data_IF_492658912806
#
_entry.id   IF_492658912806
#
_cell.length_a   1.000
_cell.length_b   1.000
_cell.length_c   1.000
_cell.angle_alpha   90.00
_cell.angle_beta   90.00
_cell.angle_gamma   90.00
#
_symmetry.space_group_name_H-M   'P 1'
#
loop_
_entity.id
_entity.type
_entity.pdbx_description
1 polymer ?
#
# COMPACT_ATOMS: atom_id res chain seq x y z
N UNK A 1 33.39 2.60 3.17
CA UNK A 1 32.79 1.71 3.53
C UNK A 1 31.43 1.82 2.56
N UNK A 2 31.47 0.25 2.29
CA UNK A 2 29.90 0.23 1.54
C UNK A 2 29.30 -1.09 1.86
N UNK A 3 27.93 -1.13 1.64
CA UNK A 3 27.22 -2.38 2.51
C UNK A 3 26.78 -3.43 1.44
N UNK A 4 27.22 -4.47 1.50
CA UNK A 4 27.12 -5.40 0.76
C UNK A 4 25.74 -5.91 0.61
N UNK A 5 24.46 -5.81 -0.29
CA UNK A 5 23.03 -5.76 0.28
C UNK A 5 23.26 -7.64 0.97
N UNK A 6 22.76 -7.94 2.10
CA UNK A 6 22.60 -8.87 2.27
C UNK A 6 21.59 -9.65 1.48
N UNK A 7 21.12 -10.64 1.38
CA UNK A 7 19.28 -11.78 1.21
C UNK A 7 18.64 -11.29 1.59
N UNK A 8 17.94 -11.53 1.49
CA UNK A 8 16.47 -11.33 2.83
C UNK A 8 16.32 -12.63 3.22
N UNK A 9 15.92 -12.67 4.26
CA UNK A 9 15.47 -11.40 5.17
C UNK A 9 16.95 -10.56 5.49
N UNK A 10 16.71 -9.19 5.74
CA UNK A 10 17.83 -7.93 6.08
C UNK A 10 17.43 -8.25 7.46
N UNK A 11 18.61 -8.76 8.55
CA UNK A 11 18.58 -8.47 9.92
C UNK A 11 17.98 -7.51 10.63
N UNK A 12 17.92 -6.23 9.75
CA UNK A 12 17.13 -5.05 10.28
C UNK A 12 15.52 -5.02 10.26
N UNK A 13 15.13 -5.65 9.01
CA UNK A 13 13.61 -6.31 8.90
C UNK A 13 13.48 -7.47 10.03
N UNK A 14 14.52 -8.29 10.00
CA UNK A 14 13.92 -9.52 11.23
C UNK A 14 13.47 -8.80 12.59
N UNK A 15 15.01 -7.70 13.11
CA UNK A 15 14.79 -7.15 14.09
C UNK A 15 13.52 -6.38 14.27
N UNK A 16 13.00 -5.25 13.24
CA UNK A 16 11.52 -4.59 13.51
C UNK A 16 10.43 -5.85 13.46
N UNK A 17 10.20 -6.87 12.54
CA UNK A 17 9.51 -7.62 12.70
C UNK A 17 9.36 -8.47 13.67
N UNK A 18 9.94 -8.95 14.71
CA UNK A 18 10.25 -8.97 16.27
C UNK A 18 9.66 -8.52 16.93
N UNK A 19 10.42 -6.96 17.01
CA UNK A 19 9.66 -5.50 17.94
C UNK A 19 8.36 -5.35 17.56
N UNK A 20 7.45 -5.61 16.64
CA UNK A 20 6.28 -5.59 16.26
C UNK A 20 5.52 -6.34 16.44
N UNK A 21 5.64 -8.26 16.42
CA UNK A 21 4.95 -9.21 17.01
C UNK A 21 5.03 -9.56 18.22
N UNK A 22 6.58 -9.23 18.78
CA UNK A 22 6.37 -9.55 20.38
C UNK A 22 6.10 -8.28 21.09
N UNK A 23 5.25 -7.49 20.85
CA UNK A 23 4.08 -6.87 21.19
C UNK A 23 2.90 -7.54 22.24
N UNK A 24 2.76 -7.27 23.71
CA UNK A 24 1.68 -8.08 24.02
C UNK A 24 0.20 -8.27 23.14
N UNK A 25 -0.28 -8.59 23.48
CA UNK A 25 -1.79 -8.59 23.28
C UNK A 25 -2.33 -7.83 23.49
N UNK A 26 -2.56 -7.12 24.19
CA UNK A 26 -3.03 -5.60 24.84
C UNK A 26 -3.74 -5.06 23.40
N UNK A 27 -3.40 -5.08 22.18
CA UNK A 27 -3.36 -4.07 21.23
C UNK A 27 -4.56 -4.33 20.26
N UNK A 28 -5.04 -5.91 20.21
CA UNK A 28 -6.24 -5.97 19.76
C UNK A 28 -5.84 -6.48 18.32
N UNK A 29 -4.31 -7.17 17.47
CA UNK A 29 -4.44 -6.61 16.25
C UNK A 29 -3.99 -8.44 16.30
N UNK A 30 -5.00 -8.69 15.10
CA UNK A 30 -4.64 -10.08 14.26
C UNK A 30 -3.47 -9.96 13.05
N UNK A 31 -2.57 -10.70 12.96
CA UNK A 31 -1.68 -11.27 11.93
C UNK A 31 -1.66 -12.72 11.63
N UNK A 32 -2.14 -12.30 10.08
CA UNK A 32 -2.33 -13.26 9.30
C UNK A 32 -1.50 -13.37 8.31
N UNK A 33 -0.22 -14.50 8.18
CA UNK A 33 0.69 -14.33 7.35
C UNK A 33 0.96 -15.19 6.43
N UNK A 34 -0.30 -14.84 5.74
CA UNK A 34 -0.42 -15.11 4.16
C UNK A 34 -1.15 -14.17 3.78
N UNK A 35 -1.00 -14.48 2.32
CA UNK A 35 -2.03 -13.63 1.08
C UNK A 35 -2.98 -13.60 1.13
N UNK A 36 -3.77 -12.36 0.97
CA UNK A 36 -5.21 -12.08 0.53
C UNK A 36 -5.52 -12.56 -0.81
N UNK A 37 -6.52 -13.89 -0.60
CA UNK A 37 -6.88 -14.51 -2.02
C UNK A 37 -8.13 -14.49 -2.74
N UNK A 38 -8.66 -13.19 -2.00
CA UNK A 38 -10.01 -12.34 -2.55
C UNK A 38 -10.44 -11.08 -2.11
N UNK A 39 -10.90 -10.24 -3.00
CA UNK A 39 -11.39 -9.06 -2.36
C UNK A 39 -12.61 -8.72 -2.47
N UNK A 40 -13.48 -8.26 -1.44
CA UNK A 40 -14.77 -7.37 -2.06
C UNK A 40 -15.26 -5.94 -1.34
N UNK A 41 -15.95 -5.51 -1.85
CA UNK A 41 -16.08 -4.25 -1.12
C UNK A 41 -17.85 -3.73 -1.51
N UNK A 42 -18.40 -3.44 -0.58
CA UNK A 42 -19.74 -3.44 0.15
C UNK A 42 -19.51 -1.93 0.65
N UNK A 43 -21.47 -1.83 0.83
CA UNK A 43 -21.56 -0.87 1.34
C UNK A 43 -21.38 -0.58 2.71
N UNK A 44 -20.95 -2.06 3.46
CA UNK A 44 -20.62 -1.81 5.06
C UNK A 44 -18.99 -1.74 5.12
N UNK A 45 -18.38 -2.24 4.04
CA UNK A 45 -16.68 -2.11 4.08
C UNK A 45 -16.27 -2.58 3.28
N UNK A 46 -15.06 -4.08 3.30
CA UNK A 46 -14.05 -4.43 2.80
C UNK A 46 -13.88 -5.98 3.44
N UNK A 47 -14.54 -7.23 2.24
CA UNK A 47 -14.23 -8.08 2.73
C UNK A 47 -13.48 -9.23 2.19
N UNK A 48 -12.60 -9.69 2.97
CA UNK A 48 -11.33 -10.48 2.70
C UNK A 48 -11.15 -12.02 3.16
N UNK A 49 -10.80 -12.98 1.86
CA UNK A 49 -10.39 -14.29 1.75
C UNK A 49 -8.83 -14.15 2.16
N UNK A 50 -8.53 -15.48 3.52
CA UNK A 50 -7.13 -15.21 3.71
C UNK A 50 -7.23 -16.90 4.13
N UNK A 51 -6.64 -17.66 3.18
CA UNK A 51 -6.51 -18.83 3.06
C UNK A 51 -5.11 -19.24 4.23
N UNK A 52 -5.27 -20.44 4.81
CA UNK A 52 -4.34 -21.09 5.61
C UNK A 52 -4.28 -22.40 5.71
N UNK A 53 -3.79 -23.08 4.60
CA UNK A 53 -3.47 -24.59 4.54
C UNK A 53 -4.89 -24.67 3.73
N UNK A 54 -6.15 -25.89 4.40
CA UNK A 54 -6.93 -26.00 3.89
C UNK A 54 -7.86 -25.07 3.92
N UNK A 55 -7.96 -24.28 5.33
CA UNK A 55 -8.81 -23.41 5.78
C UNK A 55 -8.63 -21.66 5.11
N UNK A 56 -9.91 -21.56 4.55
CA UNK A 56 -10.69 -20.02 4.40
C UNK A 56 -11.13 -19.32 5.04
N UNK A 57 -10.86 -18.51 5.69
CA UNK A 57 -11.50 -17.66 7.02
C UNK A 57 -11.76 -16.54 5.78
N UNK A 58 -13.13 -15.81 6.22
CA UNK A 58 -13.69 -14.18 6.23
C UNK A 58 -13.47 -13.23 6.98
N UNK A 59 -12.65 -12.03 6.48
CA UNK A 59 -12.10 -11.22 7.33
C UNK A 59 -12.85 -9.82 6.83
N UNK A 60 -13.59 -9.15 7.54
CA UNK A 60 -13.97 -8.23 7.12
C UNK A 60 -13.94 -7.14 8.34
N UNK A 61 -13.44 -5.48 7.41
CA UNK A 61 -13.20 -4.38 7.66
C UNK A 61 -13.95 -3.41 7.32
N UNK A 62 -14.00 -2.17 8.23
CA UNK A 62 -14.62 -0.82 8.33
C UNK A 62 -13.97 -0.19 7.65
N UNK A 63 -12.49 -0.18 7.71
CA UNK A 63 -11.20 0.78 7.31
C UNK A 63 -10.35 -0.21 6.45
N UNK A 64 -9.44 0.25 5.51
CA UNK A 64 -8.55 -0.50 4.66
C UNK A 64 -7.47 0.52 4.62
N UNK A 65 -6.33 -0.18 5.09
CA UNK A 65 -5.01 0.32 4.62
C UNK A 65 -4.33 -0.23 3.43
N UNK A 66 -4.13 0.21 2.32
CA UNK A 66 -3.23 -0.62 1.69
C UNK A 66 -1.92 -0.45 1.45
N UNK A 67 -0.99 -1.25 1.88
CA UNK A 67 0.38 -1.08 2.68
C UNK A 67 0.84 -2.16 1.34
N UNK A 68 0.50 -2.93 0.72
CA UNK A 68 1.02 -3.68 -0.08
C UNK A 68 2.71 -3.73 -0.75
N UNK A 69 3.02 -2.63 -1.01
CA UNK A 69 3.99 -2.26 -1.35
C UNK A 69 4.23 -2.08 -3.26
N UNK A 70 4.91 -2.59 -3.68
CA UNK A 70 5.19 -2.67 -5.19
C UNK A 70 5.33 -3.79 -6.04
N UNK A 71 6.39 -4.35 -6.55
CA UNK A 71 6.62 -5.34 -7.23
C UNK A 71 6.86 -6.89 -6.57
N UNK A 72 7.84 -6.45 -5.69
CA UNK A 72 8.25 -7.46 -4.38
C UNK A 72 7.09 -7.91 -3.50
N UNK A 73 6.41 -6.69 -3.07
CA UNK A 73 5.51 -6.95 -2.26
C UNK A 73 4.11 -7.48 -3.13
N UNK A 74 4.05 -7.86 -4.41
CA UNK A 74 3.00 -7.63 -5.08
C UNK A 74 1.37 -7.03 -5.35
N UNK A 75 1.90 -5.73 -4.78
CA UNK A 75 0.91 -4.62 -4.77
C UNK A 75 0.58 -4.18 -6.68
N UNK A 76 1.83 -4.09 -6.71
CA UNK A 76 1.71 -3.77 -8.76
C UNK A 76 2.46 -5.14 -9.32
N UNK A 77 1.59 -5.44 -9.89
CA UNK A 77 2.14 -6.55 -11.54
C UNK A 77 2.21 -5.43 -12.52
N UNK A 78 2.81 -6.27 -13.28
CA UNK A 78 3.29 -5.92 -14.46
C UNK A 78 3.16 -7.10 -15.68
N UNK A 79 2.43 -6.68 -16.69
CA UNK A 79 2.00 -7.22 -17.79
C UNK A 79 3.20 -6.61 -19.28
N UNK A 80 3.17 -7.34 -20.48
CA UNK A 80 4.06 -6.70 -21.48
C UNK A 80 4.57 -5.01 -21.82
N UNK A 81 3.00 -4.59 -21.10
CA UNK A 81 3.18 -3.15 -21.72
C UNK A 81 2.32 -1.91 -20.47
N UNK A 82 1.91 -2.20 -19.55
CA UNK A 82 1.48 -1.47 -18.61
C UNK A 82 1.99 -2.41 -16.82
N UNK A 83 1.67 -1.62 -16.21
CA UNK A 83 2.04 -1.80 -14.93
C UNK A 83 -0.10 -2.06 -14.19
N UNK A 84 -0.24 -2.86 -13.28
CA UNK A 84 -1.51 -3.01 -12.64
C UNK A 84 -1.35 -2.80 -11.06
N UNK A 85 -2.64 -2.19 -10.51
CA UNK A 85 -2.62 -2.06 -8.90
C UNK A 85 -3.31 -3.69 -8.94
N UNK A 86 -2.73 -4.60 -8.26
CA UNK A 86 -3.23 -6.26 -8.28
C UNK A 86 -4.31 -6.96 -7.56
N UNK A 87 -5.24 -5.73 -6.49
CA UNK A 87 -6.25 -5.93 -5.64
C UNK A 87 -7.51 -5.32 -6.09
N UNK A 88 -7.66 -3.88 -6.58
CA UNK A 88 -8.58 -3.17 -6.34
C UNK A 88 -8.90 -2.75 -7.82
N UNK A 89 -7.96 -3.21 -8.69
CA UNK A 89 -7.57 -2.46 -10.05
C UNK A 89 -7.69 -1.24 -10.34
N UNK A 90 -6.90 -0.53 -9.33
CA UNK A 90 -6.73 1.19 -9.14
C UNK A 90 -6.26 1.62 -10.13
N UNK A 91 -6.31 2.74 -11.00
CA UNK A 91 -5.23 3.18 -11.75
C UNK A 91 -4.07 3.57 -11.26
N UNK A 92 -3.06 3.16 -12.54
CA UNK A 92 -1.66 3.26 -11.89
C UNK A 92 -0.88 4.53 -12.46
N UNK A 93 -0.62 6.01 -12.50
CA UNK A 93 0.55 6.49 -12.79
C UNK A 93 1.60 5.63 -13.15
N UNK A 94 2.00 5.73 -14.20
CA UNK A 94 3.50 5.29 -14.75
C UNK A 94 3.92 5.76 -16.18
N UNK A 95 5.19 5.71 -17.04
CA UNK A 95 5.45 5.77 -17.78
C UNK A 95 4.54 5.39 -19.13
N UNK A 96 4.36 6.02 -20.27
CA UNK A 96 3.93 5.35 -21.51
C UNK A 96 4.64 4.67 -22.21
N UNK A 97 3.83 3.32 -22.21
CA UNK A 97 4.60 2.25 -22.67
C UNK A 97 6.41 1.69 -22.07
N UNK A 98 6.14 0.73 -22.50
CA UNK A 98 7.62 -0.28 -21.79
C UNK A 98 8.81 -0.17 -22.12
N UNK A 99 8.71 0.74 -22.82
CA UNK A 99 10.24 2.16 -23.52
C UNK A 99 10.19 2.89 -23.09
N UNK A 100 10.15 3.75 -22.22
CA UNK A 100 9.37 4.79 -21.13
C UNK A 100 9.81 4.25 -19.93
N UNK A 101 9.90 3.09 -19.50
CA UNK A 101 10.54 2.59 -18.09
C UNK A 101 11.40 2.77 -17.94
N UNK A 102 12.61 2.34 -19.03
CA UNK A 102 14.28 2.08 -18.36
C UNK A 102 14.55 3.64 -18.83
N UNK A 103 15.96 4.24 -18.40
CA UNK A 103 16.74 5.26 -19.16
C UNK A 103 17.59 3.83 -19.77
N UNK A 104 18.44 4.62 -20.87
CA UNK A 104 19.29 4.01 -21.32
C UNK A 104 20.77 3.54 -20.15
N UNK A 105 21.16 4.52 -19.49
CA UNK A 105 21.70 4.44 -18.68
C UNK A 105 21.17 3.55 -17.14
N UNK A 106 22.02 2.38 -16.87
CA UNK A 106 21.53 1.83 -15.28
C UNK A 106 21.46 2.77 -14.55
N UNK A 107 22.82 3.58 -14.10
CA UNK A 107 22.66 4.45 -13.06
C UNK A 107 22.29 5.83 -13.46
N UNK A 108 21.61 6.07 -14.25
CA UNK A 108 21.08 7.31 -14.64
C UNK A 108 20.69 8.32 -13.12
N UNK A 109 21.72 9.68 -13.20
CA UNK A 109 21.32 9.93 -12.09
C UNK A 109 19.69 10.66 -11.38
N UNK A 110 19.17 10.51 -12.70
CA UNK A 110 17.46 11.03 -12.90
C UNK A 110 17.03 9.69 -12.72
N UNK A 111 17.13 8.43 -12.21
CA UNK A 111 16.64 7.68 -12.03
C UNK A 111 15.70 6.75 -13.38
N UNK A 112 14.97 5.40 -13.01
CA UNK A 112 14.02 5.18 -14.02
C UNK A 112 12.62 5.56 -14.05
N UNK A 113 12.36 6.13 -14.94
CA UNK A 113 10.87 6.49 -14.75
C UNK A 113 9.85 5.83 -14.09
N UNK A 114 10.03 4.03 -14.09
CA UNK A 114 9.00 2.98 -13.75
C UNK A 114 9.32 3.36 -12.16
N UNK A 115 10.56 3.66 -11.58
CA UNK A 115 10.63 3.67 -10.13
C UNK A 115 9.40 4.61 -9.47
N UNK A 116 8.94 5.32 -10.17
CA UNK A 116 8.01 6.53 -9.67
C UNK A 116 6.11 6.15 -9.98
N UNK A 117 6.35 5.02 -10.64
CA UNK A 117 5.24 4.19 -10.54
C UNK A 117 4.29 4.01 -9.84
N UNK A 118 2.94 4.29 -9.54
CA UNK A 118 2.22 3.28 -8.16
C UNK A 118 0.90 4.45 -7.96
N UNK A 119 -0.43 4.29 -7.08
CA UNK A 119 -1.13 5.06 -6.94
C UNK A 119 -1.43 6.26 -6.79
N UNK A 120 -2.03 7.27 -7.53
CA UNK A 120 -2.71 8.56 -7.38
C UNK A 120 -3.17 8.19 -5.74
N UNK A 121 -3.49 9.41 -4.78
CA UNK A 121 -3.84 9.83 -3.76
C UNK A 121 -4.17 11.39 -3.76
N UNK A 122 -5.66 11.82 -2.62
CA UNK A 122 -5.53 12.49 -2.53
C UNK A 122 -4.92 13.23 -1.33
N UNK A 123 -4.80 14.35 -0.91
CA UNK A 123 -3.49 14.90 0.32
C UNK A 123 -4.24 14.34 1.50
N UNK A 124 -4.97 13.22 1.86
CA UNK A 124 -5.37 12.33 2.97
C UNK A 124 -4.76 10.73 2.59
N UNK A 125 -3.91 10.53 1.50
CA UNK A 125 -3.75 8.97 1.06
C UNK A 125 -5.17 8.41 0.99
N UNK A 126 -5.95 8.50 0.74
CA UNK A 126 -7.06 8.28 -0.09
C UNK A 126 -6.98 7.91 -1.65
N UNK A 127 -6.84 6.59 -1.93
CA UNK A 127 -6.67 6.30 -3.62
C UNK A 127 -7.69 7.60 -4.34
N UNK A 128 -7.53 7.22 -4.94
CA UNK A 128 -8.10 8.04 -6.42
C UNK A 128 -8.52 7.29 -7.59
N UNK A 129 -9.89 7.26 -8.44
CA UNK A 129 -10.14 6.33 -9.25
C UNK A 129 -9.57 7.40 -10.62
N UNK A 130 -10.55 6.91 -11.62
CA UNK A 130 -9.86 6.83 -13.21
C UNK A 130 -10.60 8.48 -13.35
N UNK A 131 -11.60 8.61 -12.84
CA UNK A 131 -12.02 10.28 -12.71
C UNK A 131 -11.48 10.83 -11.69
N UNK A 132 -10.30 10.51 -11.07
CA UNK A 132 -9.21 11.64 -9.99
C UNK A 132 -10.09 11.81 -9.09
N UNK A 133 -11.24 11.18 -8.57
CA UNK A 133 -12.41 11.05 -7.27
C UNK A 133 -11.68 10.04 -6.52
N UNK A 134 -11.85 9.99 -5.02
CA UNK A 134 -11.65 9.01 -3.92
C UNK A 134 -12.23 8.18 -4.94
N UNK A 135 -11.36 6.51 -4.85
CA UNK A 135 -11.90 5.48 -4.88
C UNK A 135 -13.02 5.23 -3.64
N UNK A 136 -12.76 5.15 -2.73
CA UNK A 136 -13.64 4.88 -1.40
C UNK A 136 -12.82 5.67 -0.19
N UNK A 137 -14.06 6.55 0.80
CA UNK A 137 -13.67 6.99 1.99
C UNK A 137 -12.97 6.78 3.01
N UNK A 138 -13.67 5.57 3.05
CA UNK A 138 -12.88 4.48 3.87
C UNK A 138 -11.74 4.09 3.79
N UNK A 139 -10.81 3.81 2.59
CA UNK A 139 -10.11 3.36 1.94
C UNK A 139 -8.57 4.15 2.11
N UNK A 140 -7.28 3.71 2.73
CA UNK A 140 -5.89 4.77 2.81
C UNK A 140 -4.96 3.89 1.51
N UNK A 141 -3.87 4.27 1.27
CA UNK A 141 -2.86 3.68 1.21
C UNK A 141 -1.45 4.80 1.58
N UNK A 142 -0.39 3.90 2.01
CA UNK A 142 0.64 3.88 2.58
C UNK A 142 1.65 3.13 1.92
N UNK A 143 2.83 3.46 1.93
CA UNK A 143 4.62 3.29 1.82
C UNK A 143 4.78 3.04 -0.32
N UNK A 144 4.88 2.14 -0.41
CA UNK A 144 5.91 2.08 -1.49
C UNK A 144 5.15 1.94 -2.72
N UNK A 145 3.53 1.69 -2.67
CA UNK A 145 2.43 1.72 -3.58
C UNK A 145 2.43 3.07 -3.78
N UNK A 146 2.72 4.05 -3.44
CA UNK A 146 2.45 5.48 -3.95
C UNK A 146 3.15 5.99 -4.66
N UNK A 147 2.35 6.61 -5.78
CA UNK A 147 3.22 7.79 -7.32
C UNK A 147 3.93 8.06 -6.58
N UNK A 148 4.83 9.17 -7.66
CA UNK A 148 5.92 10.46 -7.78
C UNK A 148 6.61 10.41 -6.49
N UNK A 149 7.59 9.02 -5.86
CA UNK A 149 8.43 8.91 -5.14
C UNK A 149 9.03 7.88 -5.83
N UNK A 150 10.60 8.20 -5.62
CA UNK A 150 11.84 6.94 -6.29
C UNK A 150 12.55 6.66 -4.56
N UNK A 151 11.79 6.28 -4.10
CA UNK A 151 12.61 5.50 -2.41
C UNK A 151 13.86 5.21 -3.23
N UNK A 152 14.52 4.50 -3.98
CA UNK A 152 15.85 3.87 -3.95
C UNK A 152 16.30 4.60 -4.39
N UNK A 153 16.18 5.93 -5.39
CA UNK A 153 17.21 6.92 -5.36
C UNK A 153 17.57 8.00 -4.55
N UNK A 154 16.39 8.23 -3.84
CA UNK A 154 16.20 9.28 -3.02
C UNK A 154 16.47 8.73 -1.26
N UNK A 155 16.66 7.21 -1.20
CA UNK A 155 16.66 6.07 -0.09
C UNK A 155 15.68 6.99 1.46
N UNK A 156 14.68 6.70 0.89
CA UNK A 156 13.77 7.61 1.94
C UNK A 156 12.55 6.33 1.91
N UNK A 157 12.88 5.27 1.57
CA UNK A 157 11.41 4.00 1.72
C UNK A 157 10.97 4.28 2.88
N UNK A 158 11.82 3.95 4.23
CA UNK A 158 11.30 3.93 5.52
C UNK A 158 10.36 5.43 6.03
N UNK A 159 10.88 6.27 5.66
CA UNK A 159 10.47 7.53 5.66
C UNK A 159 8.83 7.77 5.44
N UNK A 160 8.60 7.36 4.06
CA UNK A 160 7.64 7.76 3.10
C UNK A 160 6.63 6.65 3.78
N UNK A 161 6.94 5.01 3.76
CA UNK A 161 6.23 4.45 4.94
C UNK A 161 5.39 4.88 5.80
N UNK A 162 6.47 5.46 6.90
CA UNK A 162 6.10 6.04 8.29
C UNK A 162 4.98 7.58 7.96
N UNK A 163 5.63 8.35 7.62
CA UNK A 163 4.84 9.76 6.81
C UNK A 163 3.71 9.28 6.56
N UNK A 164 3.01 8.74 5.10
CA UNK A 164 1.96 8.67 4.76
C UNK A 164 1.20 7.41 5.47
N UNK A 165 1.39 6.25 6.35
CA UNK A 165 1.03 5.64 7.16
C UNK A 165 0.21 6.98 8.49
N UNK A 166 1.51 7.55 8.96
CA UNK A 166 0.76 8.53 10.49
C UNK A 166 -0.46 9.42 9.62
N UNK A 167 -0.17 10.13 8.44
CA UNK A 167 -1.37 10.97 7.55
C UNK A 167 -2.24 10.44 7.61
N UNK A 168 -2.19 8.90 7.17
CA UNK A 168 -3.10 8.18 6.16
C UNK A 168 -4.46 8.07 8.01
N UNK A 169 -3.84 7.52 9.17
CA UNK A 169 -3.87 7.04 10.14
C UNK A 169 -4.90 8.46 10.89
N UNK A 170 -4.14 9.57 11.22
CA UNK A 170 -4.26 10.97 11.25
C UNK A 170 -6.19 10.85 11.35
N UNK A 171 -5.79 11.44 9.65
CA UNK A 171 -7.21 11.39 9.02
C UNK A 171 -8.30 10.40 9.99
N UNK A 172 -7.98 8.70 9.27
CA UNK A 172 -8.68 8.07 9.95
C UNK A 172 -9.32 8.25 10.99
N UNK A 173 -8.89 8.28 12.20
CA UNK A 173 -8.88 8.64 13.19
C UNK A 173 -9.73 10.31 13.86
N UNK A 174 -9.71 10.96 13.05
CA UNK A 174 -10.63 12.21 12.96
C UNK A 174 -12.13 11.84 12.38
N UNK A 175 -12.03 10.80 11.05
CA UNK A 175 -12.93 10.89 10.94
C UNK A 175 -14.13 9.73 11.28
N UNK A 176 -13.27 8.64 12.63
CA UNK A 176 -13.85 8.14 13.25
C UNK A 176 -14.51 8.50 14.54
N UNK A 177 -14.39 9.77 14.69
CA UNK A 177 -14.05 10.25 15.88
C UNK A 177 -15.55 11.61 15.51
N UNK A 178 -15.55 12.30 14.44
CA UNK A 178 -16.89 13.01 13.79
C UNK A 178 -17.78 12.82 13.90
N UNK A 179 -19.45 12.96 14.92
CA UNK A 179 -20.62 12.88 15.02
C UNK A 179 -21.08 12.70 13.57
N UNK A 180 -21.61 11.36 13.69
CA UNK A 180 -22.50 11.13 12.18
C UNK A 180 -23.87 12.28 11.98
N UNK A 181 -23.34 13.26 11.68
CA UNK A 181 -24.75 14.02 11.75
C UNK A 181 -25.92 13.93 10.75
N UNK A 182 -25.62 12.89 9.64
CA UNK A 182 -26.19 12.57 8.39
C UNK A 182 -27.57 11.25 9.02
N UNK A 183 -27.40 11.06 10.08
CA UNK A 183 -28.51 9.77 10.50
C UNK A 183 -29.56 10.17 11.36
N UNK A 184 -29.85 11.64 11.50
CA UNK A 184 -30.41 12.54 12.41
C UNK A 184 -31.40 13.00 11.59
N UNK A 185 -31.88 12.44 10.33
CA UNK A 185 -33.00 13.21 9.39
C UNK A 185 -33.53 12.12 8.57
N UNK A 186 -33.93 11.06 9.17
CA UNK A 186 -34.91 9.85 8.29
C UNK A 186 -35.99 9.51 9.18
#
# INVERSE_FOLDING_TARGET
VFEIPTLSPSVTGMRMKEAFLGKPDGMGHHHFPVAVSGITRDGDGFGFWVTRGQETVKVRAQYLILATGRFLGQGLGVTADRITENLFNLPVTQPSGRSGWLCRDFFDPEGHPVNRAGIETDRFFRPLDAAGSVFDSRMYAAGSILAHQDWKREKSGSGIAIASAFRALSHLASSMTAPDITRANA
#
